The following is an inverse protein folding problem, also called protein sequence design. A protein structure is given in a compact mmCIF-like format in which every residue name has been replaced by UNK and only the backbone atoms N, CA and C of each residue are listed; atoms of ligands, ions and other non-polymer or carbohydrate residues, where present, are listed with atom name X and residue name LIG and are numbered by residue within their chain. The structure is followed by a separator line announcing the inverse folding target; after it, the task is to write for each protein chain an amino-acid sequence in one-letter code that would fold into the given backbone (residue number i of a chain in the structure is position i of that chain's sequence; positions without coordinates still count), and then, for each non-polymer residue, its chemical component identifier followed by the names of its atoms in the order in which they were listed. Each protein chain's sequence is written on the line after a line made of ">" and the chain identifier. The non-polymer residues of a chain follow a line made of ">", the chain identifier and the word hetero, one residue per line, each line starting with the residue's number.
data_IF_482340666344
#
_entry.id   IF_482340666344
#
_cell.length_a   1.000
_cell.length_b   1.000
_cell.length_c   1.000
_cell.angle_alpha   90.00
_cell.angle_beta   90.00
_cell.angle_gamma   90.00
#
_symmetry.space_group_name_H-M   'P 1'
#
loop_
_entity.id
_entity.type
_entity.pdbx_description
1 polymer ?
#
# COMPACT_ATOMS: atom_id res chain seq x y z
N UNK A 1 54.29 -21.01 28.30
CA UNK A 1 55.76 -21.89 27.99
C UNK A 1 54.84 -23.11 26.74
N UNK A 2 56.31 -23.04 25.61
CA UNK A 2 55.60 -23.41 24.43
C UNK A 2 55.26 -22.55 22.95
N UNK A 3 56.08 -21.77 22.38
CA UNK A 3 57.10 -21.85 21.42
C UNK A 3 55.73 -22.60 19.98
N UNK A 4 55.65 -22.41 18.94
CA UNK A 4 56.64 -21.59 17.77
C UNK A 4 56.62 -21.39 16.49
N UNK A 5 56.50 -20.34 16.16
CA UNK A 5 57.29 -20.13 14.56
C UNK A 5 56.33 -20.13 13.32
N UNK A 6 56.85 -18.83 13.06
CA UNK A 6 56.59 -18.05 11.38
C UNK A 6 56.78 -19.15 10.57
N UNK A 7 55.30 -18.70 9.26
CA UNK A 7 55.55 -18.65 8.28
C UNK A 7 54.72 -18.01 7.41
N UNK A 8 55.69 -17.14 6.18
CA UNK A 8 54.84 -16.70 5.31
C UNK A 8 53.75 -16.77 4.59
N UNK A 9 52.74 -16.49 4.02
CA UNK A 9 52.81 -15.29 2.52
C UNK A 9 51.12 -14.87 2.40
N UNK A 10 51.27 -13.73 1.68
CA UNK A 10 50.22 -12.77 1.48
C UNK A 10 49.52 -13.34 0.75
N UNK A 11 48.25 -13.53 0.76
CA UNK A 11 47.22 -13.50 -0.37
C UNK A 11 46.43 -11.95 -0.17
N UNK A 12 46.12 -11.33 -1.59
CA UNK A 12 45.91 -9.79 -0.97
C UNK A 12 44.34 -10.11 -1.07
N UNK A 13 43.54 -11.34 -0.41
CA UNK A 13 42.10 -10.86 -0.46
C UNK A 13 41.20 -10.54 0.77
N UNK A 14 42.20 -9.68 1.93
CA UNK A 14 41.10 -9.83 2.84
C UNK A 14 41.22 -8.45 3.45
N UNK A 15 40.37 -7.42 2.49
CA UNK A 15 40.73 -6.28 3.52
C UNK A 15 39.24 -5.53 2.88
N UNK A 16 38.29 -6.17 3.45
CA UNK A 16 36.90 -5.44 3.49
C UNK A 16 36.10 -5.50 5.35
N UNK A 17 37.22 -6.24 5.68
CA UNK A 17 36.39 -6.79 6.80
C UNK A 17 37.33 -6.31 8.26
N UNK A 18 36.77 -4.89 8.30
CA UNK A 18 37.94 -4.24 9.72
C UNK A 18 36.90 -3.03 9.74
N UNK A 19 35.55 -2.51 10.19
CA UNK A 19 34.78 -2.02 10.75
C UNK A 19 35.02 -2.01 12.22
N UNK A 20 36.29 -3.03 12.83
CA UNK A 20 36.54 -2.48 13.95
C UNK A 20 38.30 -2.57 13.78
N UNK A 21 38.69 -1.09 14.06
CA UNK A 21 40.04 -0.89 14.46
C UNK A 21 40.98 -0.16 13.15
N UNK A 22 40.94 0.93 13.44
CA UNK A 22 42.36 1.90 13.39
C UNK A 22 42.68 2.64 12.63
N UNK A 23 41.87 3.27 11.81
CA UNK A 23 40.99 4.41 11.62
C UNK A 23 40.16 5.48 11.86
N UNK A 24 40.63 6.55 12.13
CA UNK A 24 39.87 7.33 12.42
C UNK A 24 38.56 8.40 11.97
N UNK A 25 37.57 7.47 11.23
CA UNK A 25 37.00 7.81 10.11
C UNK A 25 35.45 7.90 9.75
N UNK A 26 34.94 6.65 11.10
CA UNK A 26 33.37 6.61 11.46
C UNK A 26 33.42 7.01 13.47
N UNK A 27 33.26 8.18 13.22
CA UNK A 27 32.68 8.32 14.57
C UNK A 27 30.96 8.23 14.27
N UNK A 28 30.38 7.48 15.01
CA UNK A 28 28.69 7.62 15.47
C UNK A 28 28.50 8.72 16.25
N UNK A 29 28.56 9.65 15.38
CA UNK A 29 27.84 10.92 16.51
C UNK A 29 26.51 10.77 17.12
N UNK A 30 26.55 10.38 18.39
CA UNK A 30 25.15 10.81 19.58
C UNK A 30 24.07 11.28 18.97
N UNK A 31 24.41 12.49 18.13
CA UNK A 31 23.83 13.46 17.56
C UNK A 31 22.98 13.38 16.66
N UNK A 32 22.85 11.74 15.91
CA UNK A 32 22.55 10.94 14.97
C UNK A 32 21.82 9.96 14.95
N UNK A 33 21.02 9.73 16.25
CA UNK A 33 20.90 8.54 16.35
C UNK A 33 19.18 8.53 16.37
N UNK A 34 18.70 7.70 16.45
CA UNK A 34 16.82 7.96 16.15
C UNK A 34 16.60 7.45 17.57
N UNK A 35 15.48 8.85 17.86
CA UNK A 35 14.50 8.65 18.93
C UNK A 35 14.04 7.28 19.19
N UNK A 36 14.02 6.76 20.92
CA UNK A 36 13.60 5.89 21.43
C UNK A 36 11.72 5.96 20.68
N UNK A 37 11.55 4.33 19.69
CA UNK A 37 10.21 4.22 19.31
C UNK A 37 9.37 3.50 20.89
N UNK A 38 8.22 4.13 21.23
CA UNK A 38 7.45 3.65 22.56
C UNK A 38 6.44 2.71 20.98
N UNK A 39 6.51 0.77 21.96
CA UNK A 39 5.64 -0.07 21.03
C UNK A 39 4.98 -0.48 22.02
N UNK A 40 3.67 0.16 21.50
CA UNK A 40 1.97 -0.43 22.37
C UNK A 40 1.87 -1.70 22.07
N UNK A 41 1.30 -3.04 22.34
CA UNK A 41 0.54 -3.94 21.72
C UNK A 41 1.79 -5.32 21.87
N UNK A 42 1.09 -6.39 21.73
CA UNK A 42 1.72 -7.92 21.20
C UNK A 42 2.32 -8.14 19.95
N UNK A 43 3.87 -8.34 19.70
CA UNK A 43 4.01 -8.45 18.43
C UNK A 43 2.92 -9.70 17.80
N UNK A 44 2.25 -9.51 17.13
CA UNK A 44 1.42 -9.95 16.43
C UNK A 44 0.94 -10.35 14.56
N UNK A 45 0.74 -10.74 14.06
CA UNK A 45 0.06 -10.98 12.61
C UNK A 45 -1.16 -10.12 12.36
N UNK A 46 -0.93 -8.57 12.93
CA UNK A 46 -2.47 -7.62 12.77
C UNK A 46 -2.79 -7.26 11.39
N UNK A 47 -3.64 -7.58 11.18
CA UNK A 47 -4.28 -7.38 9.51
C UNK A 47 -5.23 -6.20 9.37
N UNK A 48 -4.34 -5.17 8.85
CA UNK A 48 -4.82 -3.80 8.68
C UNK A 48 -5.89 -2.92 8.66
N UNK A 49 -6.75 -4.70 8.18
CA UNK A 49 -8.17 -4.89 7.64
C UNK A 49 -9.25 -4.14 9.05
N UNK A 50 -8.34 -5.39 9.59
CA UNK A 50 -9.23 -5.06 11.11
C UNK A 50 -9.32 -3.56 11.87
N UNK A 51 -8.00 -3.12 11.60
CA UNK A 51 -8.22 -1.39 12.04
C UNK A 51 -9.68 -0.59 11.75
N UNK A 52 -10.50 -0.37 12.77
CA UNK A 52 -11.89 0.33 12.81
C UNK A 52 -11.50 2.02 12.64
N UNK A 53 -10.19 2.48 12.74
CA UNK A 53 -9.81 3.88 12.18
C UNK A 53 -9.26 3.70 10.70
N UNK A 54 -8.99 2.88 10.22
CA UNK A 54 -8.82 2.86 8.65
C UNK A 54 -10.03 3.13 7.58
N UNK A 55 -9.76 4.18 6.91
CA UNK A 55 -11.20 4.68 6.22
C UNK A 55 -10.44 4.47 4.31
N UNK A 56 -10.12 3.31 3.85
CA UNK A 56 -10.12 3.14 2.67
C UNK A 56 -10.06 4.26 1.88
N UNK A 57 -11.23 4.81 1.93
CA UNK A 57 -12.64 5.40 0.76
C UNK A 57 -12.04 6.66 0.75
N UNK A 58 -11.91 7.41 2.30
CA UNK A 58 -11.73 8.94 2.38
C UNK A 58 -11.08 9.77 1.78
N UNK A 59 -9.50 9.18 1.44
CA UNK A 59 -8.91 10.00 0.53
C UNK A 59 -8.81 9.87 -0.95
N UNK A 60 -9.97 8.92 -1.25
CA UNK A 60 -10.41 8.77 -2.82
C UNK A 60 -11.54 9.68 -3.04
N UNK A 61 -12.18 9.80 -2.42
CA UNK A 61 -13.30 10.70 -2.05
C UNK A 61 -12.95 12.10 -1.96
N UNK A 62 -11.69 12.36 -1.12
CA UNK A 62 -11.52 13.47 -1.61
C UNK A 62 -10.46 14.39 -2.22
N UNK A 63 -10.00 13.17 -3.19
CA UNK A 63 -9.20 13.39 -4.68
C UNK A 63 -9.95 13.63 -5.61
N UNK A 64 -11.65 13.31 -5.97
CA UNK A 64 -12.25 13.27 -6.41
C UNK A 64 -13.02 14.52 -6.35
N UNK A 65 -13.70 15.33 -5.24
CA UNK A 65 -13.53 16.45 -4.66
C UNK A 65 -13.02 17.60 -5.20
N UNK A 66 -11.63 17.56 -5.08
CA UNK A 66 -11.26 18.20 -5.79
C UNK A 66 -10.47 18.18 -7.02
N UNK A 67 -10.54 17.26 -8.23
CA UNK A 67 -10.52 17.34 -9.28
C UNK A 67 -11.63 18.30 -10.24
N UNK A 68 -11.26 19.30 -11.00
CA UNK A 68 -11.84 19.68 -12.20
C UNK A 68 -12.73 18.69 -12.59
N UNK A 69 -13.93 19.01 -13.58
CA UNK A 69 -15.00 18.23 -14.11
C UNK A 69 -14.41 17.42 -15.41
N UNK A 70 -13.48 18.23 -16.22
CA UNK A 70 -12.23 18.03 -17.44
C UNK A 70 -11.58 16.43 -16.80
N UNK A 71 -11.09 16.49 -15.96
CA UNK A 71 -10.12 15.89 -14.83
C UNK A 71 -11.19 14.41 -14.93
N UNK A 72 -11.87 14.63 -13.76
CA UNK A 72 -13.49 13.59 -13.35
C UNK A 72 -13.50 12.63 -14.85
N UNK A 73 -14.09 13.57 -16.19
CA UNK A 73 -14.25 13.13 -17.29
C UNK A 73 -13.47 12.02 -17.55
N UNK A 74 -12.30 12.65 -17.47
CA UNK A 74 -10.49 11.84 -18.22
C UNK A 74 -10.20 10.29 -17.55
N UNK A 75 -10.74 10.84 -16.12
CA UNK A 75 -10.45 9.54 -15.04
C UNK A 75 -11.47 8.20 -15.37
N UNK A 76 -12.70 8.70 -14.93
CA UNK A 76 -14.11 7.39 -15.91
C UNK A 76 -13.81 7.18 -17.35
N UNK A 77 -13.24 7.68 -18.00
CA UNK A 77 -12.78 7.44 -19.48
C UNK A 77 -11.91 6.32 -19.69
N UNK A 78 -10.66 7.01 -18.86
CA UNK A 78 -9.60 5.93 -19.08
C UNK A 78 -9.72 4.68 -18.10
N UNK A 79 -10.36 4.42 -16.63
CA UNK A 79 -10.73 3.48 -16.19
C UNK A 79 -12.03 2.57 -16.63
N UNK A 80 -13.14 3.30 -17.39
CA UNK A 80 -14.42 2.50 -17.76
C UNK A 80 -13.08 1.56 -18.97
N UNK A 81 -12.30 2.41 -19.71
CA UNK A 81 -11.47 1.52 -21.02
C UNK A 81 -10.66 0.22 -20.57
N UNK A 82 -9.74 0.68 -18.95
CA UNK A 82 -9.01 -0.25 -18.73
C UNK A 82 -9.54 -1.49 -18.17
N UNK A 83 -10.28 -1.39 -17.38
CA UNK A 83 -11.58 -2.43 -16.83
C UNK A 83 -12.52 -3.25 -18.09
N UNK A 84 -12.65 -2.50 -19.08
CA UNK A 84 -13.40 -3.07 -19.98
C UNK A 84 -13.08 -4.85 -20.24
N UNK A 85 -12.12 -5.12 -20.11
CA UNK A 85 -11.73 -6.86 -20.25
C UNK A 85 -11.94 -7.53 -19.22
N UNK A 86 -12.30 -6.84 -18.13
CA UNK A 86 -12.19 -7.91 -16.90
C UNK A 86 -13.84 -8.13 -16.58
N UNK A 87 -14.12 -9.39 -15.90
CA UNK A 87 -15.37 -9.70 -15.80
C UNK A 87 -16.07 -9.22 -14.96
N UNK A 88 -17.57 -9.02 -15.08
CA UNK A 88 -18.56 -7.99 -14.48
C UNK A 88 -18.47 -8.32 -12.95
N UNK A 89 -18.06 -9.17 -12.26
CA UNK A 89 -17.83 -9.20 -11.08
C UNK A 89 -17.07 -8.31 -10.18
N UNK A 90 -15.86 -8.07 -11.18
CA UNK A 90 -14.60 -7.45 -11.10
C UNK A 90 -15.09 -5.95 -10.94
N UNK A 91 -15.86 -5.55 -12.17
CA UNK A 91 -16.74 -3.92 -12.44
C UNK A 91 -17.49 -3.60 -11.16
N UNK A 92 -18.51 -4.32 -11.13
CA UNK A 92 -19.26 -4.46 -9.98
C UNK A 92 -18.73 -3.80 -8.49
N UNK A 93 -17.41 -4.81 -8.03
CA UNK A 93 -16.73 -4.53 -6.54
C UNK A 93 -15.64 -2.76 -7.17
N UNK A 94 -15.70 -2.73 -8.36
CA UNK A 94 -14.74 -1.39 -8.50
C UNK A 94 -15.72 -0.20 -8.22
N UNK A 95 -17.12 -0.58 -9.18
CA UNK A 95 -18.14 0.44 -9.04
C UNK A 95 -18.69 0.55 -7.55
N UNK A 96 -18.65 -0.32 -6.93
CA UNK A 96 -19.21 -0.32 -5.50
C UNK A 96 -18.09 0.13 -3.65
N UNK A 97 -16.62 0.20 -4.61
CA UNK A 97 -15.55 0.92 -4.04
C UNK A 97 -15.74 2.58 -4.26
N UNK A 98 -15.77 3.21 -5.52
CA UNK A 98 -15.93 4.40 -6.56
C UNK A 98 -17.41 4.79 -5.63
N UNK A 99 -18.41 4.23 -5.25
CA UNK A 99 -19.57 4.65 -4.54
C UNK A 99 -19.26 5.01 -2.99
N UNK A 100 -19.07 4.12 -2.35
CA UNK A 100 -17.99 4.51 -0.94
C UNK A 100 -16.77 5.65 -0.88
N UNK A 101 -16.27 5.93 -1.82
CA UNK A 101 -15.67 6.93 -2.01
C UNK A 101 -16.30 8.35 -2.06
N UNK A 102 -16.96 8.73 -3.25
CA UNK A 102 -17.92 9.05 -3.80
C UNK A 102 -19.12 8.89 -4.30
N UNK A 103 -20.41 9.55 -3.73
CA UNK A 103 -21.70 8.83 -4.55
C UNK A 103 -22.08 9.76 -5.73
N UNK A 104 -21.39 10.47 -6.52
CA UNK A 104 -21.39 10.94 -7.52
C UNK A 104 -20.46 10.14 -8.75
N UNK A 105 -19.01 9.76 -7.82
CA UNK A 105 -18.18 8.98 -8.59
C UNK A 105 -18.21 7.96 -8.90
N UNK A 106 -19.20 7.13 -8.07
CA UNK A 106 -19.59 5.35 -8.33
C UNK A 106 -20.31 5.23 -9.45
N UNK A 107 -21.56 6.83 -9.60
CA UNK A 107 -22.98 7.05 -10.49
C UNK A 107 -22.07 7.19 -12.20
N UNK A 108 -21.79 8.11 -12.00
CA UNK A 108 -20.59 8.10 -13.31
C UNK A 108 -19.87 6.70 -14.09
N UNK A 109 -19.07 6.39 -13.06
CA UNK A 109 -18.36 5.06 -13.36
C UNK A 109 -19.66 3.98 -13.79
N UNK A 110 -20.35 3.93 -12.96
CA UNK A 110 -21.31 2.44 -13.44
C UNK A 110 -22.02 3.02 -14.25
N UNK A 111 -22.66 4.32 -15.00
CA UNK A 111 -22.63 4.65 -16.46
C UNK A 111 -22.15 4.25 -17.39
N UNK A 112 -20.59 4.46 -17.12
CA UNK A 112 -19.44 4.40 -17.97
C UNK A 112 -19.03 2.85 -18.06
N UNK A 113 -19.57 2.48 -17.54
CA UNK A 113 -18.81 1.34 -17.52
C UNK A 113 -20.38 0.16 -18.06
N UNK A 114 -21.53 0.36 -18.07
CA UNK A 114 -22.84 0.00 -18.14
C UNK A 114 -23.17 -0.57 -17.64
N UNK A 115 -23.18 -0.56 -15.96
CA UNK A 115 -23.91 -1.54 -14.61
C UNK A 115 -25.21 -0.62 -14.13
N UNK A 116 -25.87 -1.89 -13.47
CA UNK A 116 -26.37 -1.68 -12.79
C UNK A 116 -26.18 -0.57 -11.69
N UNK A 117 -26.71 0.34 -11.08
CA UNK A 117 -26.96 1.51 -9.96
C UNK A 117 -27.01 0.85 -8.58
N UNK A 118 -28.60 0.11 -9.07
CA UNK A 118 -29.18 -0.31 -8.15
C UNK A 118 -28.77 -1.55 -6.94
N UNK A 119 -27.46 -2.29 -8.02
CA UNK A 119 -26.97 -3.39 -7.70
C UNK A 119 -25.81 -3.04 -7.42
N UNK A 120 -25.14 -1.73 -7.34
CA UNK A 120 -23.93 -1.04 -6.84
C UNK A 120 -23.87 -0.77 -5.95
N UNK A 121 -25.13 0.15 -5.46
CA UNK A 121 -25.96 0.51 -4.15
C UNK A 121 -26.00 -0.49 -3.15
N UNK A 122 -26.29 -1.60 -3.84
CA UNK A 122 -26.80 -2.61 -2.86
C UNK A 122 -25.13 -3.51 -2.50
N UNK A 123 -24.32 -3.62 -3.27
CA UNK A 123 -23.08 -4.21 -3.12
C UNK A 123 -22.41 -2.88 -1.92
N UNK A 124 -22.59 -1.90 -1.71
CA UNK A 124 -21.95 -0.77 -1.52
C UNK A 124 -22.35 -0.89 0.06
N UNK A 125 -23.22 -1.34 0.28
CA UNK A 125 -23.64 -1.57 2.20
C UNK A 125 -23.33 -2.95 2.34
N UNK A 126 -22.53 -4.11 2.07
CA UNK A 126 -22.23 -5.05 2.55
C UNK A 126 -20.85 -4.74 2.90
N UNK A 127 -20.46 -5.81 3.57
CA UNK A 127 -19.09 -5.79 4.99
C UNK A 127 -18.03 -6.50 3.67
N UNK A 128 -17.01 -5.93 3.93
CA UNK A 128 -15.72 -6.41 2.78
C UNK A 128 -15.66 -7.89 2.32
N UNK A 129 -16.20 -8.74 3.20
CA UNK A 129 -16.19 -10.16 3.63
C UNK A 129 -17.01 -10.95 2.83
N UNK A 130 -18.34 -9.97 3.06
CA UNK A 130 -19.42 -10.34 1.85
C UNK A 130 -19.86 -10.00 0.53
N UNK A 131 -19.09 -8.65 0.67
CA UNK A 131 -19.25 -8.17 -1.10
C UNK A 131 -17.83 -9.04 -1.57
N UNK A 132 -16.40 -9.83 -1.20
CA UNK A 132 -16.21 -10.75 -2.13
C UNK A 132 -16.81 -12.05 -1.65
N UNK A 133 -17.02 -12.41 -1.05
CA UNK A 133 -18.01 -13.65 -1.47
C UNK A 133 -19.48 -13.18 -2.39
N UNK A 134 -20.08 -12.35 -2.69
CA UNK A 134 -20.98 -12.02 -3.60
C UNK A 134 -19.91 -11.59 -5.13
N UNK A 135 -18.75 -11.35 -5.04
CA UNK A 135 -18.60 -11.56 -6.19
C UNK A 135 -17.07 -12.00 -6.60
N UNK A 136 -17.38 -13.61 -6.30
CA UNK A 136 -16.47 -14.59 -7.06
C UNK A 136 -16.49 -14.99 -7.86
#
# INVERSE_FOLDING_TARGET
>A
YTCFFSFLSPSPFFLFYQISNSLSGLVFGEHVMEPPLEIEGAMWHYDPKDDPTDDCFRAGGDLWRVLTEDKKELLIQNTAGDIAPCTENIKYRHAAHCYLADGEYGKRFAEAAGLDLDKVIKLSRLNNKELIAATI
#
